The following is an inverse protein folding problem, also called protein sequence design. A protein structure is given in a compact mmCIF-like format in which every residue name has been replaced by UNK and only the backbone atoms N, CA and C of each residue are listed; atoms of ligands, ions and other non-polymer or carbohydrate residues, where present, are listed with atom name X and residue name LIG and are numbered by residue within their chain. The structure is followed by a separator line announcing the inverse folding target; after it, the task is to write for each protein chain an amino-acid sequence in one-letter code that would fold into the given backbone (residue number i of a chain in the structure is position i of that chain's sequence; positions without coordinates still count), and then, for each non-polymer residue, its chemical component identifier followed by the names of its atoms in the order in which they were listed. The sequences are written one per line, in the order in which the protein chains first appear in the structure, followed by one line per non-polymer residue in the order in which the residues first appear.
data_IF_105184085687
#
_entry.id   IF_105184085687
#
_cell.length_a   1.000
_cell.length_b   1.000
_cell.length_c   1.000
_cell.angle_alpha   90.00
_cell.angle_beta   90.00
_cell.angle_gamma   90.00
#
_symmetry.space_group_name_H-M   'P 1'
#
loop_
_entity.id
_entity.type
_entity.pdbx_description
1 polymer ?
#
# COMPACT_ATOMS: atom_id res chain seq x y z
N UNK A 1 18.54 -2.16 39.21
CA UNK A 1 19.41 -1.23 37.91
C UNK A 1 19.71 -2.26 37.02
N UNK A 2 19.20 -3.31 37.05
CA UNK A 2 19.40 -3.96 34.86
C UNK A 2 17.99 -3.54 34.69
N UNK A 3 17.00 -2.95 34.95
CA UNK A 3 15.74 -2.92 34.30
C UNK A 3 15.66 -1.44 33.55
N UNK A 4 16.52 -0.54 34.30
CA UNK A 4 16.44 0.96 33.69
C UNK A 4 18.15 0.72 32.88
N UNK A 5 18.74 0.17 32.92
CA UNK A 5 19.56 -0.26 31.42
C UNK A 5 19.12 -0.66 30.32
N UNK A 6 18.55 -1.68 30.57
CA UNK A 6 17.84 -2.35 29.46
C UNK A 6 16.63 -1.72 28.60
N UNK A 7 15.99 -0.78 29.27
CA UNK A 7 14.64 0.39 29.12
C UNK A 7 15.73 1.70 28.16
N UNK A 8 16.63 1.68 28.69
CA UNK A 8 17.81 2.68 28.23
C UNK A 8 18.29 1.95 26.89
N UNK A 9 18.34 0.85 26.30
CA UNK A 9 18.78 0.53 25.22
C UNK A 9 17.66 0.37 24.28
N UNK A 10 16.61 -0.12 24.51
CA UNK A 10 15.53 -0.38 23.83
C UNK A 10 15.45 1.43 22.99
N UNK A 11 14.92 2.15 24.04
CA UNK A 11 15.13 3.69 23.37
C UNK A 11 15.84 4.05 22.94
N UNK A 12 17.07 4.06 22.48
CA UNK A 12 18.20 4.44 21.65
C UNK A 12 17.95 3.27 20.22
N UNK A 13 17.41 2.20 20.26
CA UNK A 13 17.12 1.39 19.15
C UNK A 13 15.85 2.39 18.71
N UNK A 14 14.44 2.25 19.30
CA UNK A 14 13.77 3.04 18.48
C UNK A 14 14.13 4.25 18.10
N UNK A 15 14.75 5.41 18.96
CA UNK A 15 14.82 6.74 18.05
C UNK A 15 15.89 6.33 16.65
N UNK A 16 16.94 5.06 17.34
CA UNK A 16 18.19 5.20 15.71
C UNK A 16 16.66 4.32 14.54
N UNK A 17 16.06 3.67 14.79
CA UNK A 17 15.07 3.32 13.70
C UNK A 17 14.07 4.17 13.32
N UNK A 18 13.93 5.06 13.68
CA UNK A 18 13.38 6.22 13.45
C UNK A 18 14.03 7.41 12.30
N UNK A 19 15.31 7.51 13.09
CA UNK A 19 16.22 8.16 11.78
C UNK A 19 16.23 7.32 10.68
N UNK A 20 16.53 5.88 10.82
CA UNK A 20 16.80 5.42 9.43
C UNK A 20 15.36 5.52 8.63
N UNK A 21 14.18 5.72 9.14
CA UNK A 21 13.00 5.23 8.42
C UNK A 21 13.52 6.95 7.58
N UNK A 22 13.39 8.06 8.40
CA UNK A 22 12.78 9.26 8.11
C UNK A 22 13.95 10.05 6.79
N UNK A 23 15.30 9.43 7.06
CA UNK A 23 16.29 9.58 6.09
C UNK A 23 15.96 8.60 4.41
N UNK A 24 15.51 7.78 4.72
CA UNK A 24 15.14 6.87 3.79
C UNK A 24 13.84 7.47 3.10
N UNK A 25 13.02 8.45 3.47
CA UNK A 25 11.25 8.83 2.72
C UNK A 25 12.45 10.08 2.37
N UNK A 26 13.50 10.56 3.08
CA UNK A 26 13.73 12.21 2.72
C UNK A 26 14.47 12.25 1.01
N UNK A 27 15.33 10.84 1.04
CA UNK A 27 16.41 10.45 -0.14
C UNK A 27 15.44 10.02 -1.11
N UNK A 28 14.28 9.60 -0.76
CA UNK A 28 13.05 9.21 -2.06
C UNK A 28 11.96 9.96 -2.30
N UNK A 29 12.46 10.98 -1.81
CA UNK A 29 11.17 12.54 -2.16
C UNK A 29 9.62 11.58 -1.78
N UNK A 30 9.94 11.11 -0.72
CA UNK A 30 8.62 10.68 0.10
C UNK A 30 8.04 11.24 1.10
N UNK A 31 6.42 11.32 0.79
CA UNK A 31 5.32 12.27 1.34
C UNK A 31 5.90 11.82 3.64
N UNK A 32 6.21 13.10 4.22
CA UNK A 32 6.44 12.61 5.62
C UNK A 32 4.95 12.43 5.91
N UNK A 33 3.91 12.78 5.26
CA UNK A 33 2.48 12.01 6.20
C UNK A 33 2.27 10.60 6.13
N UNK A 34 2.98 9.96 5.01
CA UNK A 34 3.03 8.35 4.83
C UNK A 34 3.59 7.37 6.32
N UNK A 35 4.37 8.20 6.96
CA UNK A 35 5.34 7.51 7.89
C UNK A 35 4.72 6.79 8.88
N UNK A 36 3.45 7.15 9.36
CA UNK A 36 3.13 6.08 10.10
C UNK A 36 2.43 4.84 9.50
N UNK A 37 2.10 5.21 8.28
CA UNK A 37 1.27 3.73 7.37
C UNK A 37 2.35 3.15 7.06
N UNK A 38 3.57 3.47 7.01
CA UNK A 38 4.88 2.64 6.69
C UNK A 38 5.20 2.29 7.90
N UNK A 39 5.29 2.70 8.80
CA UNK A 39 5.86 1.93 10.00
C UNK A 39 4.91 0.42 10.42
N UNK A 40 3.33 0.64 10.33
CA UNK A 40 2.83 -0.01 10.14
C UNK A 40 2.54 -1.77 8.95
N UNK A 41 3.05 -0.94 7.82
CA UNK A 41 3.33 -1.92 6.81
C UNK A 41 4.29 -2.77 7.09
N UNK A 42 5.48 -1.74 7.55
CA UNK A 42 6.98 -3.04 7.73
C UNK A 42 6.72 -3.89 9.19
N UNK A 43 5.92 -3.22 10.02
CA UNK A 43 5.30 -4.03 11.37
C UNK A 43 4.42 -5.43 10.98
N UNK A 44 3.72 -5.67 10.21
CA UNK A 44 2.96 -6.77 9.44
C UNK A 44 4.29 -7.96 9.00
N UNK A 45 5.56 -7.59 8.02
CA UNK A 45 6.29 -8.22 8.20
C UNK A 45 7.24 -8.94 9.44
N UNK A 46 7.53 -10.48 9.31
CA UNK A 46 8.57 -10.78 10.08
C UNK A 46 10.39 -10.53 9.41
N UNK A 47 10.64 -10.24 10.66
CA UNK A 47 12.32 -9.75 10.48
C UNK A 47 13.20 -10.77 9.28
N UNK A 48 12.76 -11.99 9.32
CA UNK A 48 13.36 -13.31 8.74
C UNK A 48 12.86 -12.99 7.23
N UNK A 49 11.86 -12.24 6.98
CA UNK A 49 11.03 -12.37 5.38
C UNK A 49 11.41 -11.15 4.97
N UNK A 50 12.00 -10.14 6.14
CA UNK A 50 12.62 -9.01 5.57
C UNK A 50 13.70 -8.90 4.68
N UNK A 51 14.59 -9.96 5.69
CA UNK A 51 15.94 -10.13 4.81
C UNK A 51 16.07 -10.98 3.86
N UNK A 52 15.09 -11.89 3.11
CA UNK A 52 14.95 -12.80 2.49
C UNK A 52 14.27 -12.13 1.61
N UNK A 53 13.84 -10.58 1.58
CA UNK A 53 13.58 -10.57 0.08
C UNK A 53 14.06 -9.36 -0.50
N UNK A 54 14.38 -9.43 -1.45
CA UNK A 54 14.71 -9.04 -2.54
C UNK A 54 13.37 -8.29 -3.26
N UNK A 55 12.92 -6.80 -3.14
CA UNK A 55 12.15 -6.47 -4.43
C UNK A 55 12.99 -5.02 -5.24
N UNK A 56 13.50 -5.56 -6.28
CA UNK A 56 13.70 -4.36 -7.64
C UNK A 56 12.53 -4.02 -8.17
N UNK A 57 12.94 -2.44 -8.76
CA UNK A 57 11.56 -2.17 -9.71
C UNK A 57 10.77 -2.74 -10.58
N UNK A 58 11.33 -4.03 -11.43
CA UNK A 58 10.48 -4.73 -12.20
C UNK A 58 10.24 -5.97 -11.90
N UNK A 59 10.22 -6.20 -10.65
CA UNK A 59 9.52 -7.28 -9.76
C UNK A 59 8.47 -6.22 -9.12
N UNK A 60 8.62 -5.23 -8.57
CA UNK A 60 7.37 -4.17 -7.88
C UNK A 60 6.79 -4.06 -8.98
N UNK A 61 6.98 -3.81 -10.01
CA UNK A 61 5.97 -3.16 -11.19
C UNK A 61 5.04 -4.77 -11.19
N UNK A 62 5.41 -5.58 -11.43
CA UNK A 62 4.93 -7.11 -12.05
C UNK A 62 4.04 -7.53 -11.04
N UNK A 63 4.35 -7.48 -9.50
CA UNK A 63 3.56 -7.45 -8.29
C UNK A 63 2.29 -7.09 -8.54
N UNK A 64 2.61 -5.56 -8.49
CA UNK A 64 1.75 -4.46 -8.36
C UNK A 64 0.40 -4.73 -9.86
N UNK A 65 1.09 -4.66 -10.85
CA UNK A 65 -0.09 -5.21 -12.65
C UNK A 65 -0.06 -5.95 -12.48
N UNK A 66 0.38 -7.56 -12.15
CA UNK A 66 -0.44 -8.88 -12.17
C UNK A 66 -1.21 -9.28 -11.66
N UNK A 67 -0.84 -8.66 -10.03
CA UNK A 67 -1.32 -9.06 -9.35
C UNK A 67 -2.49 -8.35 -8.51
N UNK A 68 -1.97 -7.34 -8.29
CA UNK A 68 -2.50 -6.86 -6.93
C UNK A 68 -3.66 -5.69 -8.00
N UNK A 69 -3.67 -5.30 -9.54
CA UNK A 69 -4.42 -4.08 -9.78
C UNK A 69 -5.49 -5.69 -10.92
N UNK A 70 -5.34 -6.49 -10.77
CA UNK A 70 -6.19 -7.45 -11.43
C UNK A 70 -7.36 -7.79 -10.36
N UNK A 71 -7.00 -7.98 -9.16
CA UNK A 71 -7.87 -7.84 -8.13
C UNK A 71 -8.66 -6.95 -7.69
N UNK A 72 -8.03 -6.18 -7.98
CA UNK A 72 -8.69 -4.33 -7.37
C UNK A 72 -9.69 -4.23 -8.05
N UNK A 73 -9.36 -4.58 -9.82
CA UNK A 73 -10.07 -3.96 -11.14
C UNK A 73 -11.38 -4.92 -10.85
N UNK A 74 -11.09 -5.74 -10.69
CA UNK A 74 -12.40 -7.47 -10.19
C UNK A 74 -13.29 -6.71 -9.65
N UNK A 75 -12.72 -6.79 -8.39
CA UNK A 75 -14.01 -6.12 -7.10
C UNK A 75 -14.25 -4.70 -7.24
N UNK A 76 -13.59 -3.65 -8.49
CA UNK A 76 -14.32 -2.40 -8.53
C UNK A 76 -14.96 -2.59 -9.53
N UNK A 77 -15.44 -3.64 -10.67
CA UNK A 77 -15.87 -3.77 -11.82
C UNK A 77 -17.35 -4.69 -10.77
N UNK A 78 -17.34 -5.55 -9.51
CA UNK A 78 -18.14 -6.06 -9.32
C UNK A 78 -18.82 -4.89 -8.43
N UNK A 79 -18.14 -3.63 -8.11
CA UNK A 79 -18.72 -2.90 -6.96
C UNK A 79 -19.94 -2.48 -8.03
N UNK A 80 -18.97 -1.68 -9.19
CA UNK A 80 -19.46 -0.96 -10.39
C UNK A 80 -21.02 -1.45 -10.96
N UNK A 81 -21.21 -2.63 -10.74
CA UNK A 81 -22.39 -3.44 -11.42
C UNK A 81 -23.64 -3.62 -10.28
N UNK A 82 -22.79 -3.11 -9.35
CA UNK A 82 -23.74 -3.95 -7.91
C UNK A 82 -24.93 -2.51 -7.35
N UNK A 83 -24.02 -1.54 -7.99
CA UNK A 83 -24.83 -0.15 -7.14
C UNK A 83 -24.58 0.96 -7.92
N UNK A 84 -25.92 2.15 -8.12
CA UNK A 84 -25.74 3.26 -9.03
C UNK A 84 -24.24 4.02 -8.70
N UNK A 85 -23.87 4.98 -9.64
CA UNK A 85 -22.80 5.49 -9.41
C UNK A 85 -22.66 7.06 -10.34
N UNK A 86 -22.31 8.05 -9.59
CA UNK A 86 -21.67 9.21 -11.05
C UNK A 86 -20.57 8.61 -11.35
N UNK A 87 -20.24 9.25 -12.71
CA UNK A 87 -18.74 9.15 -13.14
C UNK A 87 -18.32 10.73 -13.27
N UNK A 88 -17.60 11.22 -12.86
CA UNK A 88 -16.67 12.20 -12.90
C UNK A 88 -15.53 12.37 -14.15
N UNK A 89 -16.04 13.26 -15.03
CA UNK A 89 -14.99 12.90 -16.29
C UNK A 89 -14.24 14.80 -16.18
N UNK A 90 -12.89 14.36 -16.06
CA UNK A 90 -12.15 16.01 -16.66
C UNK A 90 -11.11 15.62 -17.55
N UNK A 91 -11.06 16.14 -18.47
CA UNK A 91 -9.75 16.54 -19.30
C UNK A 91 -9.21 17.61 -19.12
N UNK A 92 -7.00 17.67 -18.45
CA UNK A 92 -6.64 18.68 -18.29
C UNK A 92 -5.25 18.94 -19.31
N UNK A 93 -4.56 19.70 -19.71
CA UNK A 93 -3.44 19.78 -20.71
C UNK A 93 -2.28 20.37 -19.95
N UNK A 94 -1.26 19.67 -19.94
CA UNK A 94 -0.41 19.93 -19.07
C UNK A 94 1.00 21.11 -20.31
N UNK A 95 1.80 21.73 -19.95
CA UNK A 95 2.30 22.68 -20.39
C UNK A 95 3.19 21.95 -21.74
N UNK A 96 3.25 20.64 -21.46
CA UNK A 96 3.81 19.95 -22.44
C UNK A 96 2.97 19.72 -23.97
N UNK A 97 2.18 19.98 -23.55
CA UNK A 97 0.47 19.98 -24.39
C UNK A 97 0.11 18.45 -24.15
N UNK A 98 0.17 17.65 -23.10
CA UNK A 98 -0.14 16.29 -22.77
C UNK A 98 -1.58 16.33 -22.07
N UNK A 99 -2.44 15.77 -22.66
CA UNK A 99 -3.97 15.49 -22.54
C UNK A 99 -3.79 14.77 -21.41
N UNK A 100 -4.73 14.81 -20.09
CA UNK A 100 -4.91 13.92 -19.33
C UNK A 100 -6.06 13.87 -18.92
N UNK A 101 -6.73 12.47 -18.75
CA UNK A 101 -8.30 12.40 -18.81
C UNK A 101 -8.54 11.59 -17.44
N UNK A 102 -9.15 11.90 -16.52
CA UNK A 102 -9.14 11.82 -15.23
C UNK A 102 -10.52 11.07 -15.05
N UNK A 103 -10.74 9.92 -14.63
CA UNK A 103 -12.08 9.35 -14.19
C UNK A 103 -12.01 9.12 -13.04
N UNK A 104 -12.76 9.57 -12.25
CA UNK A 104 -13.38 9.59 -10.75
C UNK A 104 -14.99 8.94 -10.65
N UNK A 105 -14.98 7.87 -10.15
CA UNK A 105 -16.05 7.03 -9.56
C UNK A 105 -16.27 7.75 -8.25
N UNK A 106 -18.02 8.24 -8.10
CA UNK A 106 -18.38 7.70 -6.61
C UNK A 106 -19.77 7.66 -6.42
N UNK A 107 -20.04 6.30 -5.70
CA UNK A 107 -20.72 5.84 -5.10
C UNK A 107 -22.42 6.53 -4.58
N UNK A 108 -22.96 6.26 -5.18
CA UNK A 108 -24.33 6.72 -4.62
C UNK A 108 -24.63 6.31 -3.02
N UNK A 109 -23.94 6.73 -1.70
CA UNK A 109 -23.88 5.93 -0.46
C UNK A 109 -24.00 4.77 0.17
N UNK A 110 -23.33 3.74 0.89
CA UNK A 110 -23.34 2.78 1.35
C UNK A 110 -24.87 2.03 1.58
N UNK A 111 -25.10 1.45 0.69
CA UNK A 111 -26.39 0.19 1.60
C UNK A 111 -26.05 -1.35 1.18
N UNK A 112 -26.00 -2.18 1.88
CA UNK A 112 -25.87 -2.95 3.41
C UNK A 112 -24.29 -3.71 2.62
N UNK A 113 -23.87 -4.09 4.19
CA UNK A 113 -22.94 -4.21 3.83
C UNK A 113 -22.56 -5.83 3.11
N UNK A 114 -22.02 -5.48 1.47
CA UNK A 114 -21.64 -7.04 1.30
C UNK A 114 -20.78 -7.40 2.28
N UNK A 115 -20.56 -8.68 2.81
CA UNK A 115 -20.08 -9.97 3.36
C UNK A 115 -18.73 -9.42 3.01
N UNK A 116 -17.83 -9.09 4.05
CA UNK A 116 -16.47 -9.33 3.73
C UNK A 116 -15.88 -10.12 3.86
N UNK A 117 -15.78 -10.61 2.21
CA UNK A 117 -14.68 -11.32 1.56
C UNK A 117 -13.35 -11.09 1.81
N UNK A 118 -12.85 -11.48 3.52
CA UNK A 118 -11.78 -11.27 3.48
C UNK A 118 -11.03 -11.92 2.36
N UNK A 119 -9.97 -11.18 1.51
CA UNK A 119 -8.93 -12.40 0.51
C UNK A 119 -8.06 -13.45 1.77
N UNK A 120 -9.02 -14.76 1.92
CA UNK A 120 -8.40 -15.82 1.98
C UNK A 120 -7.30 -16.01 1.33
N UNK A 121 -6.33 -15.60 1.38
CA UNK A 121 -5.31 -15.91 0.98
C UNK A 121 -5.34 -17.31 0.76
N UNK A 122 -5.24 -17.65 -1.13
CA UNK A 122 -5.41 -19.37 -1.38
C UNK A 122 -4.07 -19.56 -1.20
N UNK A 123 -4.01 -20.47 -0.80
CA UNK A 123 -2.78 -21.62 -0.45
C UNK A 123 -1.76 -21.58 -1.82
N UNK A 124 -0.91 -21.14 -1.96
CA UNK A 124 0.33 -20.86 -3.18
C UNK A 124 0.05 -22.06 -3.54
N UNK A 125 -0.20 -22.85 -4.27
CA UNK A 125 -0.52 -24.26 -4.84
C UNK A 125 1.18 -24.44 -5.18
N UNK A 126 1.74 -25.47 -4.50
CA UNK A 126 2.84 -26.07 -4.54
C UNK A 126 2.72 -26.65 -6.17
N UNK A 127 3.04 -26.41 -7.02
CA UNK A 127 2.83 -27.39 -8.95
C UNK A 127 4.38 -26.99 -8.73
N UNK A 128 4.93 -28.22 -8.96
CA UNK A 128 5.92 -28.76 -9.45
C UNK A 128 6.96 -27.83 -10.26
#
# INVERSE_FOLDING_TARGET
MRQVAQQTSQEVARKRAKIVIALFMAEHNMPFNSADHLVIALQKLSLQLLKASLLNRTKCTKMLTNVVSKDVNETLIKILQAQEFTLLLHESTDRSADKHLSLVVRLAAPSPTLPTQHPQAHPFSQGM
#
